data_IF_201424188087
#
_entry.id   IF_201424188087
#
_cell.length_a   1.000
_cell.length_b   1.000
_cell.length_c   1.000
_cell.angle_alpha   90.00
_cell.angle_beta   90.00
_cell.angle_gamma   90.00
#
_symmetry.space_group_name_H-M   'P 1'
#
loop_
_entity.id
_entity.type
_entity.pdbx_description
1 polymer ?
#
# COMPACT_ATOMS: atom_id res chain seq x y z
N UNK A 1 -22.05 -29.25 10.25
CA UNK A 1 -20.15 -28.98 9.98
C UNK A 1 -20.18 -28.05 8.72
N UNK A 2 -19.67 -26.94 8.58
CA UNK A 2 -19.81 -26.10 7.21
C UNK A 2 -18.42 -26.51 6.60
N UNK A 3 -19.33 -27.06 5.50
CA UNK A 3 -17.99 -27.62 4.24
C UNK A 3 -17.07 -26.41 3.41
N UNK A 4 -17.98 -25.10 3.78
CA UNK A 4 -17.84 -23.75 3.01
C UNK A 4 -16.65 -22.37 3.64
N UNK A 5 -16.22 -22.86 4.71
CA UNK A 5 -15.40 -22.48 5.23
C UNK A 5 -13.79 -21.89 4.24
N UNK A 6 -13.99 -20.67 3.57
CA UNK A 6 -12.84 -20.57 2.71
C UNK A 6 -11.74 -20.64 3.57
N UNK A 7 -10.54 -20.93 3.84
CA UNK A 7 -9.25 -20.69 4.06
C UNK A 7 -8.43 -19.47 4.24
N UNK A 8 -8.34 -18.54 5.17
CA UNK A 8 -7.66 -17.49 4.84
C UNK A 8 -6.27 -17.58 4.49
N UNK A 9 -6.49 -16.46 3.43
CA UNK A 9 -5.24 -16.13 2.32
C UNK A 9 -4.27 -15.03 2.33
N UNK A 10 -2.63 -15.23 1.97
CA UNK A 10 -2.09 -14.32 2.52
C UNK A 10 -1.05 -14.22 0.93
N UNK A 11 -1.35 -12.98 0.67
CA UNK A 11 -0.41 -12.96 -0.52
C UNK A 11 0.77 -11.75 -0.47
N UNK A 12 2.20 -12.27 -1.01
CA UNK A 12 2.83 -10.96 -1.15
C UNK A 12 3.81 -10.99 -2.11
N UNK A 13 3.93 -10.19 -2.56
CA UNK A 13 5.05 -9.90 -3.95
C UNK A 13 5.45 -9.05 -3.93
N UNK A 14 6.37 -8.59 -3.81
CA UNK A 14 7.66 -7.87 -4.47
C UNK A 14 8.63 -7.91 -5.18
N UNK A 15 8.21 -7.11 -6.42
CA UNK A 15 8.55 -7.10 -7.74
C UNK A 15 9.38 -5.32 -8.23
N UNK A 16 9.93 -5.96 -8.97
CA UNK A 16 10.17 -4.69 -10.35
C UNK A 16 9.45 -4.02 -11.16
N UNK A 17 8.25 -4.97 -11.52
CA UNK A 17 6.84 -4.52 -12.35
C UNK A 17 5.83 -3.79 -12.05
N UNK A 18 5.37 -2.70 -12.82
CA UNK A 18 4.10 -2.16 -12.86
C UNK A 18 3.33 -2.79 -11.65
N UNK A 19 2.53 -1.97 -11.15
CA UNK A 19 1.75 -2.87 -10.08
C UNK A 19 0.30 -2.69 -10.42
N UNK A 20 -0.76 -3.39 -10.57
CA UNK A 20 -2.53 -3.28 -10.74
C UNK A 20 -3.06 -3.03 -9.40
N UNK A 21 -3.65 -2.24 -9.18
CA UNK A 21 -4.68 -2.64 -7.98
C UNK A 21 -6.07 -3.34 -8.52
N UNK A 22 -6.20 -3.56 -9.62
CA UNK A 22 -6.83 -4.75 -9.60
C UNK A 22 -7.01 -5.92 -9.62
N UNK A 23 -5.49 -6.24 -10.19
CA UNK A 23 -4.98 -7.40 -9.93
C UNK A 23 -5.36 -7.85 -8.35
N UNK A 24 -4.60 -6.94 -7.85
CA UNK A 24 -4.50 -6.95 -6.22
C UNK A 24 -6.02 -7.12 -5.21
N UNK A 25 -6.68 -6.15 -6.00
CA UNK A 25 -8.24 -6.47 -5.28
C UNK A 25 -8.92 -7.70 -5.68
N UNK A 26 -8.83 -8.47 -7.05
CA UNK A 26 -9.32 -9.56 -7.22
C UNK A 26 -8.28 -11.19 -6.63
N UNK A 27 -7.41 -10.68 -5.90
CA UNK A 27 -6.43 -11.59 -5.01
C UNK A 27 -7.36 -11.65 -3.76
N UNK A 28 -7.81 -11.03 -2.94
CA UNK A 28 -8.41 -10.81 -1.75
C UNK A 28 -10.05 -11.10 -1.78
N UNK A 29 -10.48 -10.90 -3.17
CA UNK A 29 -12.11 -10.81 -3.24
C UNK A 29 -12.63 -12.35 -2.81
N UNK A 30 -13.58 -12.68 -2.38
CA UNK A 30 -13.91 -13.52 -1.67
C UNK A 30 -15.66 -13.79 -1.92
N UNK A 31 -16.49 -14.95 -2.19
CA UNK A 31 -17.75 -15.35 -1.86
C UNK A 31 -18.26 -14.83 -0.31
N UNK A 32 -17.13 -14.69 0.72
CA UNK A 32 -17.82 -14.62 2.08
C UNK A 32 -17.42 -12.93 2.44
N UNK A 33 -16.77 -12.44 1.72
CA UNK A 33 -16.29 -10.89 2.11
C UNK A 33 -17.83 -10.10 1.63
N UNK A 34 -18.01 -9.49 2.55
CA UNK A 34 -18.82 -8.06 2.71
C UNK A 34 -17.97 -6.53 1.97
N UNK A 35 -17.00 -6.53 2.17
CA UNK A 35 -16.18 -5.50 1.72
C UNK A 35 -14.65 -5.99 1.13
N UNK A 36 -14.04 -5.42 0.52
CA UNK A 36 -12.96 -5.15 -0.06
C UNK A 36 -12.20 -3.86 0.17
N UNK A 37 -10.99 -3.44 1.18
CA UNK A 37 -10.28 -2.10 0.73
C UNK A 37 -8.87 -2.07 0.53
N UNK A 38 -8.77 -1.00 -0.04
CA UNK A 38 -7.50 -1.38 -0.65
C UNK A 38 -6.33 0.29 -0.53
N UNK A 39 -5.48 -0.02 -0.11
CA UNK A 39 -4.26 1.50 -0.17
C UNK A 39 -3.66 1.41 -1.25
N UNK A 40 -3.53 2.43 -1.51
CA UNK A 40 -2.69 2.60 -3.08
C UNK A 40 -1.75 3.94 -2.49
N UNK A 41 -0.49 3.63 -2.51
CA UNK A 41 0.54 3.88 -2.08
C UNK A 41 1.45 4.75 -3.44
N UNK A 42 0.99 5.89 -4.32
CA UNK A 42 1.73 6.77 -5.33
C UNK A 42 2.90 7.35 -4.67
N UNK A 43 3.85 7.56 -5.59
CA UNK A 43 4.60 8.87 -6.12
C UNK A 43 4.33 9.94 -6.29
N UNK A 44 4.76 10.72 -5.54
CA UNK A 44 3.64 12.15 -6.09
C UNK A 44 4.64 13.38 -6.04
N UNK A 45 4.57 14.32 -6.66
CA UNK A 45 5.34 15.27 -6.91
C UNK A 45 5.70 16.32 -5.60
N UNK A 46 5.21 16.49 -4.28
CA UNK A 46 5.42 16.68 -3.34
C UNK A 46 5.87 15.72 -2.15
N UNK A 47 6.30 14.53 -2.28
CA UNK A 47 6.31 13.83 -1.17
C UNK A 47 8.10 13.97 -0.58
N UNK A 48 8.53 14.83 0.33
CA UNK A 48 8.85 14.93 1.37
C UNK A 48 8.65 15.85 1.94
N UNK A 49 7.61 15.11 3.07
CA UNK A 49 7.37 15.92 4.08
C UNK A 49 6.03 15.87 4.64
N UNK A 50 5.20 15.39 3.96
CA UNK A 50 3.50 15.39 4.99
C UNK A 50 2.69 14.10 3.96
N UNK A 51 2.90 12.72 4.62
CA UNK A 51 1.75 11.37 4.23
C UNK A 51 0.99 11.71 5.84
N UNK A 52 0.11 12.56 5.67
CA UNK A 52 -0.97 12.86 6.25
C UNK A 52 -2.52 13.18 5.90
N UNK A 53 -1.99 12.92 4.36
CA UNK A 53 -3.14 13.84 3.68
C UNK A 53 -3.60 13.06 2.26
N UNK A 54 -3.88 11.84 1.78
CA UNK A 54 -4.73 11.50 0.96
C UNK A 54 -4.57 10.07 0.95
N UNK A 55 -5.29 9.44 2.07
CA UNK A 55 -5.96 7.88 1.98
C UNK A 55 -7.12 7.81 0.60
N UNK A 56 -7.00 7.48 -0.29
CA UNK A 56 -7.61 7.02 -0.78
C UNK A 56 -7.81 5.70 -1.03
N UNK A 57 -8.85 5.03 0.34
CA UNK A 57 -9.33 4.06 0.82
C UNK A 57 -10.72 3.76 -0.23
N UNK A 58 -10.36 3.12 -1.56
CA UNK A 58 -11.25 2.37 -2.17
C UNK A 58 -12.46 1.33 -1.77
N UNK A 59 -13.53 1.29 -1.45
CA UNK A 59 -14.20 0.29 -0.82
C UNK A 59 -15.37 -0.51 -1.87
N UNK A 60 -14.39 -1.96 -2.38
CA UNK A 60 -15.13 -2.58 -3.56
C UNK A 60 -16.39 -3.16 -2.95
N UNK A 61 -17.77 -3.40 -3.23
CA UNK A 61 -18.73 -4.03 -2.65
C UNK A 61 -18.94 -5.11 -3.36
N UNK A 62 -18.51 -6.59 -3.18
CA UNK A 62 -18.14 -7.52 -4.38
C UNK A 62 -19.63 -8.13 -4.59
N UNK A 63 -20.66 -7.41 -4.44
CA UNK A 63 -22.14 -8.32 -4.53
C UNK A 63 -23.17 -7.21 -5.35
N UNK A 64 -22.62 -6.25 -6.05
CA UNK A 64 -23.83 -5.75 -6.55
C UNK A 64 -24.04 -5.69 -8.21
N UNK A 65 -25.40 -6.33 -8.69
CA UNK A 65 -24.84 -5.89 -10.40
C UNK A 65 -24.78 -5.30 -10.88
N UNK A 66 -24.01 -5.43 -11.97
CA UNK A 66 -23.10 -4.34 -13.06
C UNK A 66 -23.81 -3.38 -13.54
N UNK A 67 -25.07 -2.76 -13.01
CA UNK A 67 -25.97 -1.85 -13.60
C UNK A 67 -25.87 -0.82 -13.13
N UNK A 68 -25.23 0.05 -12.03
CA UNK A 68 -24.96 1.42 -11.61
C UNK A 68 -23.16 1.53 -11.23
N UNK A 69 -23.31 2.18 -12.08
CA UNK A 69 -21.80 3.06 -12.47
C UNK A 69 -21.18 3.16 -11.75
N UNK A 70 -20.22 1.84 -11.59
CA UNK A 70 -19.07 1.76 -11.68
C UNK A 70 -18.28 3.45 -11.80
N UNK A 71 -18.03 4.04 -10.97
CA UNK A 71 -16.82 5.00 -11.04
C UNK A 71 -15.85 4.66 -11.71
N UNK A 72 -16.37 5.06 -13.62
CA UNK A 72 -15.29 4.25 -14.59
C UNK A 72 -13.43 4.77 -14.29
N UNK A 73 -13.30 3.88 -13.46
CA UNK A 73 -11.24 4.09 -13.18
C UNK A 73 -10.85 3.67 -14.64
N UNK A 74 -11.13 3.99 -15.59
CA UNK A 74 -10.72 3.92 -17.19
C UNK A 74 -9.72 5.16 -17.26
N UNK A 75 -8.14 4.39 -16.82
CA UNK A 75 -7.15 5.00 -17.69
C UNK A 75 -6.54 6.51 -16.74
N UNK A 76 -7.17 6.33 -15.67
CA UNK A 76 -6.63 8.10 -15.00
C UNK A 76 -5.34 8.15 -14.47
N UNK A 77 -4.74 9.24 -15.75
CA UNK A 77 -3.95 10.13 -15.42
C UNK A 77 -4.76 10.97 -13.96
N UNK A 78 -3.70 10.70 -12.95
CA UNK A 78 -3.88 11.66 -11.74
C UNK A 78 -3.15 12.64 -12.58
N UNK A 79 -4.62 13.84 -12.29
CA UNK A 79 -4.39 15.06 -12.67
C UNK A 79 -3.74 15.83 -11.39
N UNK A 80 -2.68 16.57 -10.55
CA UNK A 80 -2.70 16.66 -9.39
C UNK A 80 -3.24 17.91 -9.44
N UNK A 81 -3.91 18.40 -8.43
CA UNK A 81 -4.57 19.72 -8.12
C UNK A 81 -3.40 20.99 -8.26
N UNK A 82 -3.97 21.80 -9.13
CA UNK A 82 -3.14 23.05 -9.63
C UNK A 82 -3.45 23.93 -8.38
N UNK A 83 -2.89 23.80 -7.30
CA UNK A 83 -2.38 25.06 -6.39
C UNK A 83 -1.64 24.17 -5.15
N UNK A 84 -0.73 23.61 -5.38
CA UNK A 84 0.36 23.73 -3.89
C UNK A 84 1.53 23.82 -4.30
N UNK A 85 2.26 24.47 -3.79
CA UNK A 85 3.99 24.97 -3.93
C UNK A 85 4.82 23.58 -4.25
N UNK A 86 5.22 23.42 -5.95
CA UNK A 86 5.56 22.09 -6.30
C UNK A 86 7.14 22.04 -6.22
N UNK A 87 7.61 21.95 -4.99
CA UNK A 87 9.36 22.24 -4.70
C UNK A 87 9.38 21.55 -3.04
N UNK A 88 10.19 20.26 -2.83
CA UNK A 88 10.95 20.46 -1.99
C UNK A 88 12.11 20.83 -1.63
N UNK A 89 12.43 21.58 -0.94
CA UNK A 89 14.17 22.64 -0.80
C UNK A 89 14.60 22.97 -2.36
N UNK A 90 13.49 23.39 -2.98
CA UNK A 90 13.54 24.00 -4.25
C UNK A 90 13.48 22.56 -5.48
N UNK A 91 13.44 21.83 -5.37
CA UNK A 91 14.43 20.72 -6.31
C UNK A 91 13.10 20.01 -6.44
N UNK A 92 12.74 19.88 -8.01
CA UNK A 92 12.15 18.63 -8.44
C UNK A 92 12.12 17.01 -8.57
N UNK A 93 11.26 16.52 -7.28
CA UNK A 93 11.82 14.83 -7.64
C UNK A 93 10.67 14.53 -8.81
N UNK A 94 11.74 13.80 -9.56
CA UNK A 94 11.19 12.98 -11.07
C UNK A 94 10.84 11.71 -11.02
N UNK A 95 11.63 10.65 -10.05
CA UNK A 95 11.22 9.25 -9.22
C UNK A 95 11.79 8.91 -8.08
N UNK A 96 11.17 7.84 -7.85
CA UNK A 96 11.90 7.23 -6.62
C UNK A 96 12.44 5.71 -7.33
N UNK A 97 13.79 5.30 -6.39
CA UNK A 97 14.10 4.04 -6.49
C UNK A 97 13.89 3.30 -4.96
N UNK A 98 13.57 2.11 -5.19
CA UNK A 98 13.06 1.75 -4.07
C UNK A 98 14.27 0.24 -3.66
N UNK A 99 14.64 0.19 -2.71
CA UNK A 99 15.61 -0.67 -2.54
C UNK A 99 15.52 -2.12 -1.47
N UNK A 100 15.32 -3.46 -1.15
CA UNK A 100 14.83 -4.16 -0.37
C UNK A 100 15.20 -5.38 0.29
N UNK A 101 15.87 -5.76 1.01
CA UNK A 101 16.23 -7.10 1.04
C UNK A 101 15.49 -8.02 1.45
N UNK A 102 14.85 -9.00 0.27
CA UNK A 102 13.36 -9.39 0.19
C UNK A 102 13.11 -10.33 1.09
N UNK A 103 13.86 -11.58 1.67
CA UNK A 103 13.63 -12.49 2.59
C UNK A 103 13.16 -11.89 3.89
N UNK A 104 13.72 -10.59 4.21
CA UNK A 104 13.45 -10.00 5.45
C UNK A 104 12.50 -9.31 5.38
N UNK A 105 11.82 -8.60 4.08
CA UNK A 105 10.55 -7.85 4.20
C UNK A 105 9.42 -8.67 3.91
N UNK A 106 9.94 -10.09 3.57
CA UNK A 106 8.34 -11.10 3.52
C UNK A 106 8.21 -11.59 4.79
N UNK A 107 9.27 -11.55 5.67
CA UNK A 107 9.44 -12.29 6.97
C UNK A 107 8.55 -11.23 7.50
N UNK A 108 9.10 -9.97 8.12
CA UNK A 108 8.53 -8.53 8.29
C UNK A 108 6.81 -8.43 7.96
N UNK A 109 6.66 -8.88 6.67
CA UNK A 109 5.27 -8.54 6.00
C UNK A 109 4.17 -9.37 6.55
N UNK A 110 4.93 -10.84 6.55
CA UNK A 110 3.73 -11.96 7.66
C UNK A 110 3.51 -12.15 8.96
N UNK A 111 4.64 -11.47 9.60
CA UNK A 111 4.39 -10.95 10.90
C UNK A 111 3.13 -9.73 11.35
N UNK A 112 3.15 -8.91 10.38
CA UNK A 112 1.77 -7.88 9.67
C UNK A 112 0.97 -8.31 9.63
N UNK A 113 0.99 -9.84 8.85
CA UNK A 113 -0.56 -10.20 8.54
C UNK A 113 -0.71 -11.23 10.07
N UNK A 114 -0.16 -11.69 10.71
CA UNK A 114 -0.34 -12.13 11.48
C UNK A 114 -1.17 -11.65 13.00
N UNK A 115 -0.19 -10.29 13.11
CA UNK A 115 -0.80 -9.02 14.11
C UNK A 115 -2.33 -8.81 13.87
N UNK A 116 -2.68 -9.04 12.16
CA UNK A 116 -3.65 -8.80 11.50
C UNK A 116 -4.67 -9.46 11.53
N UNK A 117 -4.61 -10.93 11.93
CA UNK A 117 -5.16 -11.83 11.77
C UNK A 117 -5.73 -11.96 13.91
N UNK A 118 -4.86 -11.85 14.25
CA UNK A 118 -5.36 -11.71 15.81
C UNK A 118 -6.44 -10.53 16.55
N UNK A 119 -6.19 -9.52 15.88
CA UNK A 119 -6.82 -8.38 15.51
C UNK A 119 -8.13 -8.17 15.56
N UNK A 120 -8.00 -8.95 13.97
CA UNK A 120 -9.47 -9.50 13.31
C UNK A 120 -9.50 -10.16 12.67
N UNK A 121 -10.19 -11.60 13.49
CA UNK A 121 -10.16 -12.81 13.09
C UNK A 121 -11.26 -13.10 12.29
N UNK A 122 -11.91 -11.79 11.63
CA UNK A 122 -12.69 -12.52 10.66
C UNK A 122 -12.58 -11.87 9.10
N UNK A 123 -11.21 -11.24 9.06
CA UNK A 123 -10.19 -11.28 7.90
C UNK A 123 -10.59 -11.97 7.28
N UNK A 124 -10.53 -11.81 5.63
CA UNK A 124 -10.66 -13.47 4.80
C UNK A 124 -9.41 -12.86 4.25
N UNK A 125 -8.68 -12.29 3.17
CA UNK A 125 -7.73 -12.33 2.32
C UNK A 125 -7.18 -10.75 2.75
N UNK A 126 -5.64 -11.21 2.90
CA UNK A 126 -4.62 -10.14 2.56
C UNK A 126 -3.73 -10.03 1.41
N UNK A 127 -3.34 -9.50 0.98
CA UNK A 127 -2.29 -8.91 0.03
C UNK A 127 -1.44 -7.70 0.27
N UNK A 128 -0.41 -8.08 0.58
CA UNK A 128 0.72 -7.19 0.08
C UNK A 128 1.76 -7.20 -1.24
N UNK A 129 1.12 -5.76 -1.93
CA UNK A 129 2.11 -6.15 -3.25
C UNK A 129 3.51 -4.58 -3.10
N UNK A 130 4.36 -4.64 -3.52
CA UNK A 130 5.47 -3.56 -3.37
C UNK A 130 6.35 -3.77 -4.71
N UNK A 131 6.48 -2.35 -4.88
CA UNK A 131 7.10 -2.10 -6.17
C UNK A 131 8.57 -1.71 -6.30
N UNK A 132 9.83 -2.66 -6.36
CA UNK A 132 11.20 -2.06 -6.04
C UNK A 132 12.09 -1.66 -7.35
N UNK A 133 12.99 -0.49 -7.52
CA UNK A 133 13.31 -0.08 -8.22
C UNK A 133 13.16 1.21 -8.59
N UNK A 134 12.98 1.51 -9.89
CA UNK A 134 12.49 3.30 -10.34
C UNK A 134 11.12 3.16 -10.53
N UNK A 135 10.77 3.84 -9.25
CA UNK A 135 8.60 4.45 -10.18
C UNK A 135 8.79 5.19 -10.18
N UNK A 136 8.48 6.08 -11.58
CA UNK A 136 7.74 7.52 -11.58
C UNK A 136 6.69 7.53 -10.79
N UNK A 137 6.82 9.35 -11.17
CA UNK A 137 5.38 10.17 -10.21
C UNK A 137 4.40 9.54 -10.66
N UNK A 138 3.48 9.43 -9.81
CA UNK A 138 1.65 8.73 -10.48
C UNK A 138 1.80 7.18 -10.77
N UNK A 139 2.80 7.23 -10.26
CA UNK A 139 2.67 5.56 -10.41
C UNK A 139 2.65 4.67 -8.78
N UNK A 140 2.07 3.27 -8.88
CA UNK A 140 2.13 3.04 -7.50
C UNK A 140 3.41 2.10 -6.94
N UNK A 141 3.85 2.62 -5.81
CA UNK A 141 4.69 1.68 -5.55
C UNK A 141 4.80 0.29 -4.32
N UNK A 142 3.53 0.91 -3.75
CA UNK A 142 3.10 -0.26 -2.87
C UNK A 142 1.37 -0.82 -3.02
N UNK A 143 0.34 -1.46 -2.61
CA UNK A 143 -0.53 -1.96 -2.92
C UNK A 143 -1.13 -2.85 -2.06
N UNK A 144 -1.99 -2.23 -1.26
CA UNK A 144 -2.22 -3.40 0.17
C UNK A 144 -3.97 -3.37 0.03
N UNK A 145 -4.58 -4.98 -0.12
CA UNK A 145 -5.85 -5.04 0.24
C UNK A 145 -6.23 -5.93 0.86
N UNK A 146 -7.01 -5.50 1.68
CA UNK A 146 -7.63 -6.69 3.36
C UNK A 146 -9.34 -6.75 2.93
N UNK A 147 -9.72 -7.94 2.58
CA UNK A 147 -11.07 -8.46 3.07
C UNK A 147 -11.61 -9.28 3.77
N UNK A 148 -12.95 -8.73 4.20
CA UNK A 148 -13.91 -9.34 5.41
C UNK A 148 -15.10 -8.93 5.27
N UNK A 149 -15.87 -9.61 6.27
CA UNK A 149 -17.25 -9.55 6.12
C UNK A 149 -17.93 -8.21 6.38
N UNK A 150 -17.10 -7.44 7.41
CA UNK A 150 -17.28 -6.30 7.92
C UNK A 150 -16.71 -5.35 7.37
N UNK A 151 -17.14 -4.13 6.67
CA UNK A 151 -16.44 -3.21 5.95
C UNK A 151 -15.97 -2.29 6.73
N UNK A 152 -15.77 -2.60 8.33
CA UNK A 152 -15.29 -1.79 9.33
C UNK A 152 -13.68 -2.24 9.35
N UNK A 153 -13.56 -3.76 9.51
CA UNK A 153 -12.26 -4.32 9.68
C UNK A 153 -11.50 -4.10 8.45
N UNK A 154 -11.76 -4.28 7.26
CA UNK A 154 -11.33 -4.25 6.06
C UNK A 154 -10.68 -2.90 6.33
N UNK A 155 -11.39 -1.86 6.54
CA UNK A 155 -11.05 -0.45 6.40
C UNK A 155 -9.41 0.02 8.05
N UNK A 156 -9.69 -0.97 8.68
CA UNK A 156 -9.22 -0.68 9.84
C UNK A 156 -7.85 -1.77 9.66
N UNK A 157 -8.09 -2.54 9.25
CA UNK A 157 -7.12 -3.76 9.06
C UNK A 157 -6.07 -2.78 8.09
N UNK A 158 -6.23 -2.73 6.60
CA UNK A 158 -5.92 -1.80 5.73
C UNK A 158 -4.58 -0.69 6.41
N UNK A 159 -5.61 0.05 6.81
CA UNK A 159 -5.24 1.06 7.82
C UNK A 159 -3.40 0.91 8.73
N UNK A 160 -3.82 -0.20 9.61
CA UNK A 160 -2.49 -0.78 9.94
C UNK A 160 -1.92 -1.50 9.44
N UNK A 161 -2.22 -2.38 8.38
CA UNK A 161 -0.97 -2.77 7.34
C UNK A 161 -0.18 -1.59 6.62
N UNK A 162 -0.66 -0.58 6.25
CA UNK A 162 0.48 0.18 5.99
C UNK A 162 1.36 1.01 6.48
N UNK A 163 0.54 1.21 8.25
CA UNK A 163 1.18 1.88 9.02
C UNK A 163 2.32 1.33 9.99
N UNK A 164 2.05 -0.27 9.69
CA UNK A 164 2.79 -1.45 10.13
C UNK A 164 4.03 -1.42 8.95
N UNK A 165 3.76 -1.44 7.73
CA UNK A 165 4.44 -1.95 6.75
C UNK A 165 5.58 -0.64 7.27
N UNK A 166 5.32 0.52 7.33
CA UNK A 166 6.13 1.39 6.85
C UNK A 166 7.48 1.41 7.60
N UNK A 167 6.52 1.42 9.46
CA UNK A 167 7.39 1.44 10.38
C UNK A 167 8.75 0.33 10.45
N UNK A 168 8.15 -0.97 9.75
CA UNK A 168 8.82 -2.09 10.10
C UNK A 168 9.44 -3.04 9.23
N UNK A 169 8.74 -2.79 7.78
CA UNK A 169 9.45 -3.50 6.78
C UNK A 169 10.80 -2.24 6.37
N UNK A 170 12.00 -3.57 6.12
CA UNK A 170 13.01 -2.66 5.65
C UNK A 170 13.14 -2.41 4.28
N UNK A 171 12.33 -1.40 3.79
CA UNK A 171 12.22 -1.36 2.55
C UNK A 171 12.35 0.54 2.25
N UNK A 172 13.79 0.67 1.77
CA UNK A 172 14.37 1.93 1.67
C UNK A 172 14.19 2.48 0.46
N UNK A 173 13.68 3.47 0.62
CA UNK A 173 13.45 4.96 -0.89
C UNK A 173 14.23 6.05 -1.03
N UNK A 174 15.02 6.14 -1.94
CA UNK A 174 16.31 6.77 -2.79
C UNK A 174 15.07 8.48 -3.70
N UNK A 175 14.84 9.62 -3.31
CA UNK A 175 14.88 10.65 -4.09
C UNK A 175 15.61 10.36 -5.34
N UNK A 176 15.47 11.26 -6.60
CA UNK A 176 16.08 11.30 -7.79
C UNK A 176 15.36 12.63 -7.78
N UNK A 177 16.27 13.66 -8.19
CA UNK A 177 16.25 14.79 -8.64
C UNK A 177 16.41 15.04 -9.99
N UNK A 178 15.77 16.38 -11.03
CA UNK A 178 15.86 16.59 -12.17
C UNK A 178 17.33 16.72 -12.50
N UNK A 179 18.05 17.15 -11.68
CA UNK A 179 19.66 17.38 -12.08
C UNK A 179 20.43 16.15 -11.50
N UNK A 180 19.77 14.73 -11.84
CA UNK A 180 20.58 13.77 -11.23
C UNK A 180 21.41 13.74 -9.96
N UNK A 181 21.29 14.93 -8.93
CA UNK A 181 21.16 14.82 -7.62
C UNK A 181 20.34 13.82 -6.96
N UNK A 182 20.55 13.32 -6.04
CA UNK A 182 20.30 11.89 -5.12
C UNK A 182 20.23 11.90 -3.55
N UNK A 183 18.84 11.62 -2.49
CA UNK A 183 19.06 11.80 -1.39
C UNK A 183 18.37 10.56 -0.70
N UNK A 184 18.95 9.70 0.07
CA UNK A 184 18.05 8.88 0.84
C UNK A 184 17.73 9.59 1.87
N UNK A 185 16.13 9.12 2.33
CA UNK A 185 15.53 9.05 3.05
C UNK A 185 15.18 8.16 4.05
N UNK A 186 15.24 8.18 4.94
CA UNK A 186 14.70 7.51 6.02
C UNK A 186 13.09 7.73 6.32
N UNK A 187 12.56 6.22 6.68
CA UNK A 187 11.31 6.73 7.48
C UNK A 187 11.45 6.92 8.94
N UNK A 188 10.37 8.79 8.88
CA UNK A 188 10.47 8.81 10.65
C UNK A 188 9.58 7.80 11.72
N UNK A 189 9.20 6.50 11.06
CA UNK A 189 8.20 5.74 11.21
C UNK A 189 8.91 4.22 11.85
N UNK A 190 10.13 4.66 11.53
CA UNK A 190 11.02 3.17 12.12
C UNK A 190 11.30 3.26 13.74
N UNK A 191 11.42 2.01 14.52
CA UNK A 191 11.54 1.94 15.66
C UNK A 191 12.79 1.71 16.52
N UNK A 192 13.74 1.57 15.92
CA UNK A 192 15.18 1.04 16.03
C UNK A 192 15.86 2.41 16.17
N UNK A 193 15.29 3.55 16.14
CA UNK A 193 16.12 4.67 16.68
C UNK A 193 16.34 4.94 17.85
N UNK A 194 15.75 4.25 18.87
CA UNK A 194 15.73 4.41 20.18
C UNK A 194 16.28 3.07 21.17
N UNK A 195 17.23 2.91 20.67
CA UNK A 195 17.86 1.79 21.30
C UNK A 195 19.54 2.03 21.26
N UNK A 196 20.18 3.73 20.60
CA UNK A 196 21.66 3.68 20.67
C UNK A 196 22.22 4.15 21.83
N UNK A 197 21.00 4.59 23.11
CA UNK A 197 21.77 4.39 24.11
C UNK A 197 21.42 3.92 25.21
N UNK A 198 22.99 3.15 25.29
CA UNK A 198 23.33 1.79 26.78
C UNK A 198 25.03 2.21 26.06
#
# INVERSE_FOLDING_TARGET
MNEDAEEPQEFIKITHSRLSADEVSQLVTSPSCGAVSIFIGCVSHVTCALINSALQIGVISPHLPSSRSAEQWEGSKITAPSSTRNTFDGKKVVRLEYECYIPMAEMEIKKIFLDVRRQWPHVKHLAVHHRLGLVPVSEASVVIAVSSPHRSDSLDAVKYCINRLKATVPIWKKEVYEEESYSWKENKECFWKDQDEI
#
